data_IF_671478353214
#
_entry.id   IF_671478353214
#
_cell.length_a   1.000
_cell.length_b   1.000
_cell.length_c   1.000
_cell.angle_alpha   90.00
_cell.angle_beta   90.00
_cell.angle_gamma   90.00
#
_symmetry.space_group_name_H-M   'P 1'
#
loop_
_entity.id
_entity.type
_entity.pdbx_description
1 polymer ?
#
# COMPACT_ATOMS: atom_id res chain seq x y z
N UNK A 1 6.35 -4.58 13.44
CA UNK A 1 7.82 -4.50 12.34
C UNK A 1 7.30 -3.37 11.59
N UNK A 2 5.73 -2.64 11.50
CA UNK A 2 5.54 -1.60 10.20
C UNK A 2 6.40 -0.35 11.12
N UNK A 3 6.27 -0.09 12.22
CA UNK A 3 6.29 1.10 13.74
C UNK A 3 8.06 0.70 13.16
N UNK A 4 9.08 0.03 13.24
CA UNK A 4 10.36 -0.33 13.86
C UNK A 4 10.58 0.05 12.23
N UNK A 5 10.21 -0.02 11.36
CA UNK A 5 10.89 0.52 9.84
C UNK A 5 10.32 1.58 9.42
N UNK A 6 9.38 2.34 10.03
CA UNK A 6 9.34 3.98 9.79
C UNK A 6 9.37 4.59 10.78
N UNK A 7 9.94 4.26 12.20
CA UNK A 7 10.29 5.36 13.41
C UNK A 7 11.32 4.56 13.74
N UNK A 8 11.58 3.62 13.42
CA UNK A 8 13.34 3.25 14.05
C UNK A 8 14.12 3.88 13.13
N UNK A 9 15.19 4.33 14.05
CA UNK A 9 16.33 5.43 13.77
C UNK A 9 16.42 6.78 13.92
N UNK A 10 15.13 7.25 14.01
CA UNK A 10 14.77 8.37 14.50
C UNK A 10 14.97 8.95 15.92
N UNK A 11 15.25 10.04 16.44
CA UNK A 11 15.72 10.69 17.22
C UNK A 11 14.70 10.35 18.81
N UNK A 12 13.03 9.50 18.22
CA UNK A 12 12.57 9.49 19.08
C UNK A 12 12.23 8.22 19.85
N UNK A 13 12.72 7.17 19.00
CA UNK A 13 12.60 5.70 19.53
C UNK A 13 13.92 5.16 19.83
N UNK A 14 13.98 4.55 20.45
CA UNK A 14 15.25 3.79 21.36
C UNK A 14 15.11 2.25 21.04
N UNK A 15 15.35 1.25 21.66
CA UNK A 15 15.13 0.17 21.15
C UNK A 15 15.92 -0.45 23.41
N UNK A 16 15.55 -0.88 24.08
CA UNK A 16 15.97 -1.19 25.36
C UNK A 16 16.89 -2.28 25.20
N UNK A 17 17.70 -2.70 25.92
CA UNK A 17 18.82 -3.22 25.60
C UNK A 17 18.27 -4.85 26.24
N UNK A 18 19.15 -5.75 24.91
CA UNK A 18 18.38 -7.08 25.12
C UNK A 18 17.09 -7.62 23.83
N UNK A 19 16.55 -6.51 23.33
CA UNK A 19 15.94 -6.55 21.73
C UNK A 19 16.54 -7.64 20.79
N UNK A 20 15.19 -8.13 19.97
CA UNK A 20 15.97 -9.00 19.07
C UNK A 20 16.91 -8.04 17.73
N UNK A 21 17.65 -8.49 17.29
CA UNK A 21 18.81 -8.11 16.57
C UNK A 21 18.58 -7.66 15.29
N UNK A 22 16.96 -7.34 15.10
CA UNK A 22 16.47 -5.93 13.88
C UNK A 22 16.40 -5.62 14.43
N UNK A 23 15.91 -4.86 16.09
CA UNK A 23 15.91 -3.66 16.17
C UNK A 23 16.73 -2.74 16.14
N UNK A 24 18.23 -3.28 16.68
CA UNK A 24 19.10 -2.61 16.23
C UNK A 24 19.45 -2.55 15.13
N UNK A 25 19.16 -3.06 14.21
CA UNK A 25 19.66 -3.19 12.71
C UNK A 25 19.02 -2.07 12.37
N UNK A 26 17.71 -1.88 12.67
CA UNK A 26 17.03 -0.58 12.22
C UNK A 26 16.59 0.99 13.02
N UNK A 27 17.32 0.82 14.02
CA UNK A 27 17.58 1.72 15.16
C UNK A 27 19.29 2.56 14.84
N UNK A 28 20.14 1.46 15.52
CA UNK A 28 21.33 1.77 15.46
C UNK A 28 22.15 1.15 13.78
N UNK A 29 21.33 1.35 12.59
CA UNK A 29 21.96 0.61 11.41
C UNK A 29 23.15 -0.28 11.73
N UNK A 30 22.62 -1.11 12.97
CA UNK A 30 24.18 -1.92 12.99
C UNK A 30 23.55 -3.10 12.49
N UNK A 31 24.81 -3.88 11.30
CA UNK A 31 24.57 -4.65 10.52
C UNK A 31 23.26 -4.58 9.66
N UNK A 32 23.03 -3.50 9.31
CA UNK A 32 21.91 -3.37 8.19
C UNK A 32 22.47 -3.94 7.07
N UNK A 33 21.74 -4.91 6.57
CA UNK A 33 21.67 -5.51 5.42
C UNK A 33 20.60 -5.50 4.49
N UNK A 34 20.95 -6.19 2.49
CA UNK A 34 19.99 -6.55 2.32
C UNK A 34 18.60 -7.30 2.45
N UNK A 35 19.25 -8.33 3.64
CA UNK A 35 17.97 -9.25 3.93
C UNK A 35 17.68 -9.05 5.53
N UNK A 36 17.92 -7.68 6.38
CA UNK A 36 17.40 -7.84 7.09
C UNK A 36 16.30 -8.34 7.68
N UNK A 37 15.79 -9.00 8.78
CA UNK A 37 14.82 -9.59 9.01
C UNK A 37 13.30 -8.67 9.29
N UNK A 38 13.49 -7.44 9.67
CA UNK A 38 12.91 -6.10 9.57
C UNK A 38 11.87 -6.03 8.34
N UNK A 39 12.54 -5.65 7.19
CA UNK A 39 12.70 -5.29 6.07
C UNK A 39 11.75 -6.72 5.13
N UNK A 40 13.02 -8.17 5.71
CA UNK A 40 12.15 -9.32 4.83
C UNK A 40 10.90 -9.04 5.10
N UNK A 41 10.25 -9.40 6.36
CA UNK A 41 8.78 -9.31 6.68
C UNK A 41 7.83 -8.20 6.55
N UNK A 42 8.43 -7.07 6.47
CA UNK A 42 7.46 -6.02 6.12
C UNK A 42 7.37 -6.43 4.28
N UNK A 43 8.10 -6.79 3.68
CA UNK A 43 8.02 -6.94 2.17
C UNK A 43 7.24 -8.14 2.28
N UNK A 44 7.26 -9.29 2.77
CA UNK A 44 6.19 -10.39 2.74
C UNK A 44 4.66 -9.92 3.32
N UNK A 45 4.83 -9.61 4.10
CA UNK A 45 3.53 -9.18 4.64
C UNK A 45 2.74 -8.06 3.95
N UNK A 46 3.32 -7.41 3.03
CA UNK A 46 3.21 -6.51 2.36
C UNK A 46 2.32 -7.48 0.69
N UNK A 47 3.01 -7.75 0.39
CA UNK A 47 2.74 -8.60 -0.70
C UNK A 47 1.30 -9.86 -0.38
N UNK A 48 1.41 -10.18 0.98
CA UNK A 48 0.45 -11.21 1.02
C UNK A 48 -1.04 -10.06 1.36
N UNK A 49 -0.83 -9.22 1.85
CA UNK A 49 -1.83 -8.07 1.87
C UNK A 49 -2.60 -7.96 0.58
N UNK A 50 -1.46 -7.28 -0.40
CA UNK A 50 -2.27 -7.61 -1.65
C UNK A 50 -2.39 -8.10 -2.27
N UNK A 51 -1.82 -9.21 -2.25
CA UNK A 51 -2.58 -11.09 -2.88
C UNK A 51 -4.02 -11.27 -2.46
N UNK A 52 -4.20 -10.84 -0.77
CA UNK A 52 -5.49 -10.87 -0.46
C UNK A 52 -6.68 -10.14 -1.13
N UNK A 53 -6.20 -8.26 -1.55
CA UNK A 53 -7.10 -7.58 -1.69
C UNK A 53 -7.16 -7.95 -3.54
N UNK A 54 -6.23 -8.36 -4.12
CA UNK A 54 -6.20 -9.12 -5.55
C UNK A 54 -7.25 -10.24 -5.80
N UNK A 55 -7.81 -11.01 -4.50
CA UNK A 55 -8.46 -11.99 -4.19
C UNK A 55 -10.05 -11.69 -4.10
N UNK A 56 -10.43 -10.37 -3.73
CA UNK A 56 -11.19 -9.80 -3.40
C UNK A 56 -11.86 -9.29 -4.53
N UNK A 57 -10.90 -8.45 -5.16
CA UNK A 57 -10.94 -7.81 -6.67
C UNK A 57 -11.70 -8.96 -7.49
N UNK A 58 -11.01 -9.60 -7.81
CA UNK A 58 -10.98 -10.58 -8.77
C UNK A 58 -12.00 -11.49 -8.68
N UNK A 59 -12.30 -11.96 -7.85
CA UNK A 59 -13.71 -12.97 -7.44
C UNK A 59 -14.92 -12.22 -7.12
N UNK A 60 -14.87 -10.60 -6.83
CA UNK A 60 -15.66 -9.75 -6.99
C UNK A 60 -16.90 -9.77 -8.25
N UNK A 61 -16.03 -10.28 -9.29
CA UNK A 61 -17.00 -10.29 -10.54
C UNK A 61 -17.32 -11.73 -10.94
N UNK A 62 -17.01 -12.70 -10.10
CA UNK A 62 -18.17 -13.87 -10.04
C UNK A 62 -18.97 -14.03 -9.18
N UNK A 63 -19.43 -13.00 -8.47
CA UNK A 63 -20.51 -12.93 -7.50
C UNK A 63 -21.84 -12.34 -8.50
N UNK A 64 -22.56 -13.42 -8.67
CA UNK A 64 -24.15 -13.25 -9.82
C UNK A 64 -25.01 -13.06 -8.17
N UNK A 65 -25.22 -13.23 -7.27
CA UNK A 65 -26.16 -13.47 -6.50
C UNK A 65 -26.05 -12.17 -5.12
N UNK A 66 -25.30 -11.35 -5.17
CA UNK A 66 -25.27 -10.25 -4.54
C UNK A 66 -25.45 -8.75 -4.46
N UNK A 67 -26.06 -8.17 -3.78
CA UNK A 67 -26.18 -6.89 -3.73
C UNK A 67 -24.84 -5.57 -4.48
N UNK A 68 -24.88 -5.24 -5.69
CA UNK A 68 -23.93 -4.50 -6.66
C UNK A 68 -23.43 -3.53 -6.06
N UNK A 69 -24.12 -2.81 -4.87
CA UNK A 69 -23.59 -1.39 -4.57
C UNK A 69 -22.63 -2.08 -3.30
N UNK A 70 -22.95 -3.43 -2.30
CA UNK A 70 -22.34 -4.05 -1.28
C UNK A 70 -21.23 -4.57 -2.08
N UNK A 71 -21.09 -5.34 -3.13
CA UNK A 71 -19.82 -6.03 -3.65
C UNK A 71 -19.21 -4.59 -4.33
N UNK A 72 -19.36 -3.28 -4.71
CA UNK A 72 -18.74 -2.51 -5.11
C UNK A 72 -18.20 -1.99 -3.85
N UNK A 73 -18.74 -1.64 -2.90
CA UNK A 73 -18.00 -1.35 -2.02
C UNK A 73 -16.94 -2.35 -1.19
N UNK A 74 -17.14 -3.63 -1.18
CA UNK A 74 -16.24 -4.47 -0.93
C UNK A 74 -14.92 -4.27 -1.85
N UNK A 75 -15.16 -4.29 -2.93
CA UNK A 75 -14.20 -4.24 -4.16
C UNK A 75 -13.38 -2.57 -4.00
N UNK A 76 -13.60 -1.55 -3.18
CA UNK A 76 -13.51 -0.23 -3.49
C UNK A 76 -12.43 -0.15 -1.94
N UNK A 77 -12.84 -0.54 -0.86
CA UNK A 77 -12.29 -1.19 0.07
C UNK A 77 -10.90 -1.99 -0.32
N UNK A 78 -10.85 -3.04 -1.12
CA UNK A 78 -9.90 -3.93 -1.20
C UNK A 78 -8.84 -3.18 -2.18
N UNK A 79 -9.20 -2.33 -3.11
CA UNK A 79 -8.20 -1.01 -3.62
C UNK A 79 -7.63 -0.57 -3.16
N UNK A 80 -8.52 0.12 -1.73
CA UNK A 80 -7.66 0.80 -1.18
C UNK A 80 -7.18 0.64 -0.28
N UNK A 81 -6.72 -0.59 0.71
CA UNK A 81 -5.74 -1.26 0.50
C UNK A 81 -4.97 -1.81 0.42
N UNK A 82 -5.10 -2.10 -1.15
CA UNK A 82 -3.96 -2.72 -2.23
C UNK A 82 -3.06 -1.27 -2.37
N UNK A 83 -4.04 0.11 -2.48
CA UNK A 83 -3.07 1.10 -2.87
C UNK A 83 -2.25 1.37 -1.58
N UNK A 84 -2.86 1.23 -0.29
CA UNK A 84 -2.10 1.94 0.58
C UNK A 84 -0.75 1.04 0.96
N UNK A 85 -0.55 -0.54 1.04
CA UNK A 85 0.29 -1.30 0.84
C UNK A 85 1.46 -1.43 -0.40
N UNK A 86 0.91 -0.56 -1.44
CA UNK A 86 1.40 -0.22 -2.58
C UNK A 86 2.83 0.68 -2.64
N UNK A 87 1.91 1.71 -1.69
CA UNK A 87 2.74 3.09 -1.41
C UNK A 87 3.73 2.87 -0.56
N UNK A 88 3.33 1.59 0.45
CA UNK A 88 4.30 1.71 1.56
C UNK A 88 5.40 0.77 1.10
N UNK A 89 5.51 -0.42 0.35
CA UNK A 89 6.75 -0.72 -0.84
C UNK A 89 7.34 0.14 -1.21
N UNK A 90 6.62 1.03 -2.13
CA UNK A 90 7.51 2.40 -2.85
C UNK A 90 8.33 3.00 -1.99
N UNK A 91 7.92 3.38 -1.18
CA UNK A 91 8.21 4.12 -0.21
C UNK A 91 9.35 3.48 0.21
N UNK A 92 9.42 2.22 0.52
CA UNK A 92 10.23 1.75 2.00
C UNK A 92 11.37 0.92 0.27
N UNK A 93 11.05 0.27 -0.75
CA UNK A 93 12.06 -0.75 -1.31
C UNK A 93 12.26 0.20 -3.25
N UNK A 94 11.03 1.37 -3.14
CA UNK A 94 11.63 2.06 -4.37
C UNK A 94 10.59 1.05 -5.66
N UNK A 95 11.13 0.73 -6.62
CA UNK A 95 10.63 -0.23 -7.90
C UNK A 95 10.40 -1.63 -7.30
N UNK A 96 9.16 -1.85 -7.15
CA UNK A 96 8.89 -3.23 -6.63
C UNK A 96 8.06 -3.91 -8.18
N UNK A 97 7.89 -5.21 -8.24
CA UNK A 97 6.83 -5.73 -8.93
C UNK A 97 5.14 -5.44 -8.52
N UNK A 98 4.79 -4.92 -10.00
CA UNK A 98 3.32 -4.61 -9.44
C UNK A 98 2.47 -5.87 -9.67
N UNK A 99 1.47 -6.62 -9.11
CA UNK A 99 1.06 -7.65 -9.06
C UNK A 99 -0.56 -7.34 -8.75
N UNK A 100 -1.57 -7.74 -10.18
CA UNK A 100 -3.11 -6.83 -10.47
C UNK A 100 -4.09 -8.30 -9.74
N UNK A 101 -3.47 -9.57 -10.22
CA UNK A 101 -4.21 -10.62 -10.53
C UNK A 101 -4.09 -11.50 -8.89
N UNK A 102 -4.75 -12.23 -8.84
CA UNK A 102 -4.50 -13.79 -7.75
C UNK A 102 -3.61 -14.10 -7.97
N UNK A 103 -2.57 -14.76 -6.89
CA UNK A 103 -1.66 -15.62 -6.87
C UNK A 103 -2.51 -16.69 -7.24
N UNK A 104 -2.52 -17.22 -8.74
CA UNK A 104 -2.39 -18.39 -9.35
C UNK A 104 -1.59 -19.33 -8.55
N UNK A 105 -2.42 -20.87 -8.76
CA UNK A 105 -1.06 -22.17 -8.64
C UNK A 105 0.28 -21.71 -9.66
N UNK A 106 0.45 -21.34 -10.32
CA UNK A 106 1.78 -20.88 -11.14
C UNK A 106 1.81 -19.46 -10.72
N UNK A 107 3.27 -19.96 -10.14
CA UNK A 107 3.84 -18.55 -9.77
C UNK A 107 4.55 -17.66 -10.85
N UNK A 108 5.01 -16.33 -10.35
CA UNK A 108 5.56 -15.52 -11.25
C UNK A 108 7.07 -15.80 -10.93
N UNK A 109 7.72 -17.09 -12.03
CA UNK A 109 8.39 -17.12 -11.78
C UNK A 109 10.01 -16.18 -12.10
N UNK A 110 9.61 -15.58 -12.69
CA UNK A 110 10.77 -14.09 -13.34
C UNK A 110 10.11 -12.99 -12.89
N UNK A 111 9.93 -12.09 -11.36
CA UNK A 111 8.86 -11.15 -11.83
C UNK A 111 9.82 -9.38 -12.23
N UNK A 112 9.54 -9.16 -12.52
CA UNK A 112 9.95 -7.53 -12.85
C UNK A 112 9.49 -6.55 -11.99
N UNK A 113 10.62 -5.59 -12.35
CA UNK A 113 10.47 -4.57 -11.56
C UNK A 113 9.79 -3.50 -11.64
N UNK A 114 8.42 -3.22 -11.59
CA UNK A 114 7.98 -2.06 -12.53
C UNK A 114 8.69 -0.77 -11.55
N UNK A 115 8.07 0.46 -13.15
CA UNK A 115 8.67 1.77 -12.94
C UNK A 115 7.59 2.65 -11.92
N UNK A 116 8.22 3.47 -11.17
CA UNK A 116 7.67 4.21 -9.93
C UNK A 116 6.70 4.82 -10.80
N UNK A 117 6.62 5.51 -11.98
CA UNK A 117 5.50 5.89 -12.62
C UNK A 117 4.76 4.80 -12.77
N UNK A 118 4.66 4.12 -12.92
CA UNK A 118 3.67 2.82 -13.19
C UNK A 118 2.74 2.56 -11.88
N UNK A 119 3.71 1.65 -10.36
CA UNK A 119 3.63 1.73 -9.15
C UNK A 119 2.46 3.30 -9.51
N UNK A 120 2.84 4.30 -9.51
CA UNK A 120 1.76 5.61 -8.70
C UNK A 120 0.80 5.78 -9.45
N UNK A 121 0.69 5.09 -11.09
CA UNK A 121 -0.34 5.28 -11.38
C UNK A 121 -1.30 4.61 -10.67
N UNK A 122 -1.04 3.40 -10.75
CA UNK A 122 -2.20 2.37 -10.42
C UNK A 122 -2.06 2.30 -8.66
N UNK A 123 -1.57 3.41 -8.17
CA UNK A 123 -2.06 3.79 -6.50
C UNK A 123 -3.05 4.16 -6.67
N UNK A 124 -2.91 5.66 -7.44
CA UNK A 124 -3.75 6.77 -7.76
C UNK A 124 -4.99 5.67 -8.11
N UNK A 125 -5.27 5.11 -8.99
CA UNK A 125 -6.72 5.06 -10.06
C UNK A 125 -7.06 3.96 -8.75
N UNK A 126 -6.62 2.92 -7.69
CA UNK A 126 -7.11 2.18 -6.79
C UNK A 126 -7.63 3.52 -6.17
N UNK A 127 -7.45 4.31 -5.37
CA UNK A 127 -7.47 5.37 -4.10
C UNK A 127 -8.74 6.05 -4.82
N UNK A 128 -8.28 6.33 -6.09
CA UNK A 128 -9.47 7.27 -7.16
C UNK A 128 -10.61 6.57 -7.14
N UNK A 129 -10.86 5.27 -7.46
CA UNK A 129 -11.61 4.77 -7.36
C UNK A 129 -12.57 4.31 -6.51
N UNK A 130 -12.14 4.00 -4.77
CA UNK A 130 -11.91 3.70 -3.77
C UNK A 130 -12.81 5.43 -2.85
N UNK A 131 -12.65 6.55 -3.27
CA UNK A 131 -12.97 7.71 -3.41
C UNK A 131 -14.20 8.02 -3.84
N UNK A 132 -14.44 7.50 -4.87
CA UNK A 132 -15.58 7.35 -6.08
C UNK A 132 -16.90 6.71 -5.43
N UNK A 133 -16.53 4.98 -4.42
CA UNK A 133 -17.17 4.03 -4.55
C UNK A 133 -17.15 3.91 -3.00
N UNK A 134 -16.77 4.60 -1.83
CA UNK A 134 -16.90 4.38 -0.76
C UNK A 134 -17.67 5.67 0.06
N UNK A 135 -18.03 5.65 1.39
CA UNK A 135 -18.99 6.30 1.38
C UNK A 135 -18.90 6.91 2.62
N UNK A 136 -19.03 8.53 3.27
CA UNK A 136 -18.44 8.74 4.51
C UNK A 136 -18.36 8.32 5.34
N UNK A 137 -19.37 7.83 5.87
CA UNK A 137 -19.36 6.43 7.26
C UNK A 137 -19.06 5.15 6.57
N UNK A 138 -18.27 4.34 8.04
CA UNK A 138 -18.05 2.95 7.49
C UNK A 138 -19.15 1.79 7.20
N UNK A 139 -19.07 0.92 6.67
CA UNK A 139 -20.11 -0.09 6.18
C UNK A 139 -20.09 -0.85 7.47
N UNK A 140 -21.36 -0.90 7.25
CA UNK A 140 -22.30 -1.51 8.70
C UNK A 140 -21.65 -0.70 10.01
N UNK A 141 -21.70 0.44 10.01
CA UNK A 141 -21.25 1.14 11.32
C UNK A 141 -19.92 0.63 11.77
N UNK A 142 -18.83 -0.31 11.36
CA UNK A 142 -17.91 -0.87 11.51
C UNK A 142 -16.37 0.51 11.28
N UNK A 143 -15.92 0.60 12.45
CA UNK A 143 -15.12 1.77 12.61
C UNK A 143 -14.13 1.35 11.95
N UNK A 144 -13.59 0.22 11.60
CA UNK A 144 -12.30 -0.60 11.46
C UNK A 144 -11.98 -0.29 10.11
N UNK A 145 -13.33 -0.38 8.98
CA UNK A 145 -13.30 -0.54 8.19
C UNK A 145 -13.04 1.03 7.10
N UNK A 146 -12.54 0.93 6.11
CA UNK A 146 -12.08 2.27 5.50
C UNK A 146 -13.43 2.87 4.53
N UNK A 147 -12.92 4.22 4.72
CA UNK A 147 -13.78 4.95 4.12
C UNK A 147 -13.45 5.54 2.98
N UNK A 148 -14.60 6.84 2.33
CA UNK A 148 -14.06 8.17 1.09
C UNK A 148 -13.07 8.69 1.79
N UNK A 149 -13.26 9.13 3.40
CA UNK A 149 -12.22 10.09 4.07
C UNK A 149 -10.70 9.36 3.92
N UNK A 150 -11.07 8.08 4.38
CA UNK A 150 -9.42 7.55 4.34
C UNK A 150 -8.84 7.66 2.77
N UNK A 151 -9.93 7.00 1.69
CA UNK A 151 -9.32 6.86 0.42
C UNK A 151 -8.59 8.39 -0.16
N UNK A 152 -9.51 9.50 0.60
CA UNK A 152 -8.95 10.68 -0.15
C UNK A 152 -7.85 11.00 0.79
N UNK A 153 -7.58 11.03 2.06
CA UNK A 153 -6.25 11.37 2.64
C UNK A 153 -5.06 10.60 2.40
N UNK A 154 -5.30 9.65 2.09
CA UNK A 154 -4.14 8.70 1.45
C UNK A 154 -3.86 9.15 -0.26
N UNK A 155 -4.92 9.42 -1.08
CA UNK A 155 -4.39 9.73 -2.44
C UNK A 155 -3.90 11.50 -2.43
N UNK A 156 -3.95 12.41 -1.28
CA UNK A 156 -3.43 13.33 -0.72
C UNK A 156 -1.85 13.07 -0.23
N UNK A 157 -1.60 12.02 0.36
CA UNK A 157 -0.71 11.89 0.95
C UNK A 157 0.22 11.42 -0.37
N UNK A 158 -0.05 10.04 -1.23
CA UNK A 158 0.70 9.69 -2.32
C UNK A 158 0.73 11.08 -3.32
N UNK A 159 0.21 11.61 -3.87
CA UNK A 159 0.20 12.93 -4.67
C UNK A 159 1.22 13.60 -4.04
N UNK A 160 1.40 14.14 -2.84
CA UNK A 160 2.31 14.39 -2.17
C UNK A 160 3.67 14.49 -1.83
N UNK A 161 3.56 12.75 -1.83
CA UNK A 161 4.71 11.91 -2.03
C UNK A 161 5.28 12.11 -3.79
N UNK A 162 4.94 11.73 -4.18
CA UNK A 162 4.84 11.29 -5.57
C UNK A 162 5.19 12.54 -6.29
N UNK A 163 5.13 13.66 -5.97
CA UNK A 163 4.92 15.28 -6.68
C UNK A 163 6.78 15.34 -6.14
N UNK A 164 6.67 15.54 -4.83
CA UNK A 164 7.89 16.19 -4.09
C UNK A 164 9.18 15.13 -4.28
N UNK A 165 8.94 13.78 -4.65
CA UNK A 165 9.70 12.95 -4.43
C UNK A 165 10.64 12.92 -5.68
N UNK A 166 9.99 12.27 -6.80
CA UNK A 166 9.92 11.90 -7.67
C UNK A 166 9.55 12.61 -9.14
N UNK A 167 8.97 14.05 -8.44
CA UNK A 167 8.56 15.02 -9.50
C UNK A 167 7.41 15.07 -10.47
N UNK A 168 6.85 13.42 -9.78
CA UNK A 168 5.59 13.28 -10.73
C UNK A 168 4.01 14.78 -11.40
N UNK A 169 3.97 14.36 -12.53
CA UNK A 169 2.84 14.81 -13.06
C UNK A 169 1.62 13.84 -13.59
N UNK A 170 0.28 14.49 -13.81
CA UNK A 170 -0.89 13.82 -14.71
C UNK A 170 -1.62 14.80 -14.94
N UNK A 171 -1.67 14.59 -16.25
CA UNK A 171 -2.29 15.64 -17.07
C UNK A 171 -1.55 17.08 -17.41
N UNK A 172 -0.20 17.14 -17.17
CA UNK A 172 0.70 18.01 -17.03
C UNK A 172 0.68 19.06 -15.76
N UNK A 173 -0.22 18.77 -14.95
CA UNK A 173 -0.38 18.95 -13.47
C UNK A 173 0.69 18.01 -12.21
N UNK A 174 1.34 19.46 -11.53
CA UNK A 174 2.26 18.03 -10.66
C UNK A 174 1.63 17.93 -9.94
N UNK A 175 1.93 16.38 -9.22
CA UNK A 175 1.19 15.46 -8.31
C UNK A 175 1.06 16.74 -6.75
N UNK A 176 1.94 17.51 -6.94
CA UNK A 176 1.92 18.27 -5.47
C UNK A 176 0.91 18.98 -5.52
N UNK A 177 0.50 19.67 -6.77
CA UNK A 177 -0.41 20.29 -7.06
C UNK A 177 -1.76 19.78 -6.83
N UNK A 178 -2.27 18.77 -7.02
CA UNK A 178 -3.21 18.05 -6.86
C UNK A 178 -3.36 17.03 -5.52
N UNK A 179 -2.53 17.08 -4.97
CA UNK A 179 -2.20 17.33 -3.38
C UNK A 179 -2.90 18.38 -2.44
N UNK A 180 -3.13 19.27 -3.12
CA UNK A 180 -4.09 20.52 -2.27
C UNK A 180 -5.43 20.26 -1.92
#
# INVERSE_FOLDING_TARGET
DFLSVAEGGTDCWITPAGNPDYAKQVIYYDGLATNTNATNKLFGQAYSMIGNCNAVVNRAELLTDGNEKDITTLVAEARCLRAFYYSILVNTYGNVTLTLEESSQDPILTPQRNSIEELYTQIIDDLKFAANNLEDTPYDNNRARVTKKTALGLLARVYAQGGGEYGLTEDGVSYWQRAK
#
